data_IF_456071937438
#
_entry.id   IF_456071937438
#
_cell.length_a   1.000
_cell.length_b   1.000
_cell.length_c   1.000
_cell.angle_alpha   90.00
_cell.angle_beta   90.00
_cell.angle_gamma   90.00
#
_symmetry.space_group_name_H-M   'P 1'
#
loop_
_entity.id
_entity.type
_entity.pdbx_description
1 polymer ?
#
# COMPACT_ATOMS: atom_id res chain seq x y z
N UNK A 1 14.26 0.09 -0.45
CA UNK A 1 12.85 -0.64 0.37
C UNK A 1 13.64 -1.61 1.41
N UNK A 2 13.67 -0.76 2.75
CA UNK A 2 14.17 -1.57 3.75
C UNK A 2 12.94 -2.61 4.45
N UNK A 3 11.63 -2.63 4.32
CA UNK A 3 10.46 -3.64 4.69
C UNK A 3 11.18 -4.74 4.22
N UNK A 4 10.95 -5.15 2.88
CA UNK A 4 11.32 -6.22 1.92
C UNK A 4 12.52 -7.14 3.10
N UNK A 5 13.34 -7.05 3.45
CA UNK A 5 14.05 -7.45 4.12
C UNK A 5 13.58 -8.07 5.80
N UNK A 6 12.32 -8.12 6.08
CA UNK A 6 11.88 -8.44 7.36
C UNK A 6 10.72 -9.32 6.98
N UNK A 7 9.98 -9.62 5.39
CA UNK A 7 8.74 -9.84 4.67
C UNK A 7 9.35 -11.73 3.97
N UNK A 8 10.64 -11.52 3.32
CA UNK A 8 10.86 -12.87 2.59
C UNK A 8 12.38 -13.39 3.42
N UNK A 9 12.51 -14.71 3.66
CA UNK A 9 13.59 -14.92 3.73
C UNK A 9 14.77 -14.89 2.61
N UNK A 10 15.83 -15.04 2.93
CA UNK A 10 16.79 -14.93 1.88
C UNK A 10 17.26 -16.21 0.96
N UNK A 11 16.70 -17.52 1.55
CA UNK A 11 16.49 -18.76 1.00
C UNK A 11 15.60 -18.95 0.05
N UNK A 12 14.23 -18.37 0.41
CA UNK A 12 13.42 -18.48 -0.58
C UNK A 12 13.46 -17.24 -1.53
N UNK A 13 14.15 -16.41 -1.60
CA UNK A 13 14.69 -15.24 -2.63
C UNK A 13 15.49 -16.39 -4.05
N UNK A 14 17.04 -16.71 -3.08
CA UNK A 14 17.59 -17.54 -4.00
C UNK A 14 16.92 -19.13 -4.55
N UNK A 15 15.45 -19.57 -4.20
CA UNK A 15 15.06 -20.95 -4.49
C UNK A 15 14.17 -20.60 -5.59
N UNK A 16 13.42 -19.85 -5.95
CA UNK A 16 12.65 -19.47 -6.69
C UNK A 16 12.85 -18.20 -7.66
N UNK A 17 14.00 -17.52 -8.61
CA UNK A 17 14.10 -16.49 -9.04
C UNK A 17 12.52 -15.85 -9.61
N UNK A 18 12.14 -16.73 -10.46
CA UNK A 18 10.95 -16.23 -11.30
C UNK A 18 9.92 -15.57 -10.51
N UNK A 19 9.38 -16.01 -9.12
CA UNK A 19 8.83 -15.90 -8.12
C UNK A 19 9.18 -14.51 -7.39
N UNK A 20 10.18 -14.16 -7.38
CA UNK A 20 10.87 -12.94 -6.95
C UNK A 20 10.40 -11.99 -7.98
N UNK A 21 11.03 -11.75 -9.15
CA UNK A 21 11.09 -11.48 -10.34
C UNK A 21 9.22 -10.50 -10.31
N UNK A 22 8.51 -11.48 -9.94
CA UNK A 22 6.95 -11.60 -9.92
C UNK A 22 6.64 -10.40 -8.80
N UNK A 23 7.36 -10.97 -7.46
CA UNK A 23 7.14 -10.31 -6.46
C UNK A 23 7.59 -8.51 -6.50
N UNK A 24 8.69 -8.43 -7.09
CA UNK A 24 9.45 -7.18 -7.55
C UNK A 24 8.22 -6.47 -8.48
N UNK A 25 7.79 -6.99 -9.46
CA UNK A 25 7.00 -6.50 -10.41
C UNK A 25 5.40 -6.19 -9.72
N UNK A 26 4.92 -6.55 -8.89
CA UNK A 26 4.07 -6.28 -7.97
C UNK A 26 3.71 -5.27 -7.26
N UNK A 27 5.12 -5.71 -6.68
CA UNK A 27 5.32 -4.51 -5.60
C UNK A 27 5.73 -3.14 -6.36
N UNK A 28 6.34 -2.76 -7.42
CA UNK A 28 6.58 -1.79 -7.99
C UNK A 28 5.40 -0.61 -8.40
N UNK A 29 5.96 0.52 -7.95
CA UNK A 29 5.62 2.03 -7.74
C UNK A 29 4.27 1.49 -6.43
N UNK A 30 4.58 0.73 -5.57
CA UNK A 30 3.29 0.57 -4.36
C UNK A 30 3.84 1.18 -3.70
N UNK A 31 3.17 2.33 -2.62
CA UNK A 31 3.80 1.94 -1.53
C UNK A 31 2.99 1.27 0.06
N UNK A 32 4.07 0.63 0.72
CA UNK A 32 3.57 -0.21 1.38
C UNK A 32 3.56 0.25 3.15
N UNK A 33 2.69 0.40 4.12
CA UNK A 33 2.46 0.72 5.20
C UNK A 33 2.73 -0.49 6.58
N UNK A 34 3.71 -0.44 6.99
CA UNK A 34 3.45 -1.56 8.38
C UNK A 34 2.88 -1.21 9.10
N UNK A 35 1.61 -1.48 9.11
CA UNK A 35 0.44 -1.45 10.50
C UNK A 35 0.85 -1.83 11.90
N UNK A 36 1.20 -1.91 12.59
CA UNK A 36 1.38 -3.05 14.03
C UNK A 36 1.05 -2.18 15.18
N UNK A 37 0.83 -2.69 15.93
CA UNK A 37 0.03 -1.99 17.71
C UNK A 37 -1.40 -2.02 17.47
N UNK A 38 -1.28 -0.57 18.57
CA UNK A 38 -2.86 -0.20 18.28
C UNK A 38 -3.25 0.52 16.61
N UNK A 39 -2.82 0.32 15.78
CA UNK A 39 -3.18 0.79 14.37
C UNK A 39 -3.58 -0.37 13.44
N UNK A 40 -3.34 -1.35 14.23
CA UNK A 40 -3.40 -2.89 14.03
C UNK A 40 -4.84 -3.12 13.77
N UNK A 41 -5.69 -2.84 14.56
CA UNK A 41 -6.94 -3.21 14.96
C UNK A 41 -7.76 -2.45 13.70
N UNK A 42 -7.19 -0.84 13.83
CA UNK A 42 -7.85 -0.24 13.00
C UNK A 42 -8.03 -0.28 11.34
N UNK A 43 -7.12 -0.61 10.83
CA UNK A 43 -7.01 -0.39 10.00
C UNK A 43 -7.44 -1.84 8.86
N UNK A 44 -8.14 -2.87 9.99
CA UNK A 44 -8.26 -3.87 9.69
C UNK A 44 -9.98 -3.97 9.32
N UNK A 45 -10.19 -2.89 8.00
CA UNK A 45 -11.45 -3.21 7.49
C UNK A 45 -11.55 -4.19 6.47
N UNK A 46 -12.17 -4.93 7.28
CA UNK A 46 -12.67 -6.08 6.26
C UNK A 46 -11.34 -7.12 6.39
N UNK A 47 -11.28 -8.58 6.50
CA UNK A 47 -10.67 -9.57 6.37
C UNK A 47 -11.14 -10.23 4.94
N UNK A 48 -10.74 -8.94 4.05
CA UNK A 48 -10.53 -10.17 2.88
C UNK A 48 -10.39 -11.56 3.20
N UNK A 49 -11.38 -12.19 2.66
CA UNK A 49 -10.90 -13.42 2.18
C UNK A 49 -10.25 -13.93 1.01
N UNK A 50 -9.61 -15.01 1.08
CA UNK A 50 -9.07 -15.32 -0.51
C UNK A 50 -9.93 -15.03 -1.56
N UNK A 51 -11.06 -15.72 -1.64
CA UNK A 51 -11.94 -15.65 -2.36
C UNK A 51 -12.20 -14.11 -2.74
N UNK A 52 -12.45 -12.90 -1.77
CA UNK A 52 -12.09 -11.68 -2.48
C UNK A 52 -11.14 -11.11 -3.30
N UNK A 53 -9.90 -12.05 -2.93
CA UNK A 53 -8.56 -11.86 -4.02
C UNK A 53 -8.84 -12.10 -4.67
N UNK A 54 -9.11 -12.65 -5.49
CA UNK A 54 -9.42 -13.74 -6.59
C UNK A 54 -10.36 -12.90 -7.73
N UNK A 55 -11.10 -11.97 -7.02
CA UNK A 55 -12.38 -11.43 -7.81
C UNK A 55 -11.64 -10.18 -8.45
N UNK A 56 -10.52 -9.94 -9.08
CA UNK A 56 -10.02 -8.82 -9.38
C UNK A 56 -10.05 -7.84 -10.65
N UNK A 57 -11.13 -8.92 -11.25
CA UNK A 57 -11.44 -8.52 -12.59
C UNK A 57 -13.09 -8.07 -12.89
N UNK A 58 -14.16 -7.57 -12.08
CA UNK A 58 -14.87 -6.52 -12.30
C UNK A 58 -14.32 -5.23 -11.68
N UNK A 59 -14.59 -4.04 -11.78
CA UNK A 59 -14.13 -2.58 -11.39
C UNK A 59 -15.30 -2.52 -10.39
N UNK A 60 -14.88 -2.39 -8.94
CA UNK A 60 -15.72 -2.39 -7.68
C UNK A 60 -16.00 -0.92 -7.97
N UNK A 61 -17.51 -0.79 -7.77
CA UNK A 61 -18.46 -0.17 -8.08
C UNK A 61 -18.32 0.63 -6.22
N UNK A 62 -16.97 1.02 -5.66
CA UNK A 62 -17.07 2.07 -4.72
C UNK A 62 -17.44 3.24 -5.11
N UNK A 63 -18.65 3.88 -3.95
CA UNK A 63 -19.05 4.80 -4.29
C UNK A 63 -17.54 5.35 -3.62
N UNK A 64 -16.73 6.37 -3.99
CA UNK A 64 -15.69 7.14 -4.01
C UNK A 64 -16.61 8.37 -3.97
N UNK A 65 -16.39 8.86 -2.15
CA UNK A 65 -17.12 10.24 -2.14
C UNK A 65 -16.35 11.41 -2.67
N UNK A 66 -15.28 11.07 -3.54
CA UNK A 66 -14.31 12.15 -4.14
C UNK A 66 -13.40 13.25 -3.58
N UNK A 67 -13.64 12.92 -2.23
CA UNK A 67 -13.24 13.52 -1.32
C UNK A 67 -11.39 12.76 -0.76
N UNK A 68 -10.50 13.90 -1.11
CA UNK A 68 -9.33 13.38 -1.11
C UNK A 68 -8.48 14.79 0.06
N UNK A 69 -7.64 14.28 0.91
CA UNK A 69 -7.10 14.77 1.47
C UNK A 69 -5.53 15.04 0.98
N UNK A 70 -4.80 16.56 0.69
CA UNK A 70 -3.32 16.10 0.08
C UNK A 70 -2.37 16.50 1.43
N UNK A 71 -1.10 16.35 0.40
CA UNK A 71 0.10 16.03 1.31
C UNK A 71 1.05 16.92 -0.22
N UNK A 72 1.32 17.54 0.32
CA UNK A 72 2.79 18.18 -0.14
C UNK A 72 4.17 17.83 0.52
N UNK A 73 5.39 17.11 -0.62
CA UNK A 73 6.49 17.53 -0.62
C UNK A 73 7.25 18.60 -0.17
N UNK A 74 7.79 19.10 1.23
CA UNK A 74 8.38 20.20 1.51
C UNK A 74 9.72 19.83 0.88
N UNK A 75 10.67 19.97 -0.38
CA UNK A 75 11.87 19.92 -0.30
C UNK A 75 12.84 20.73 0.47
N UNK A 76 12.43 21.71 1.18
CA UNK A 76 13.85 22.25 2.08
C UNK A 76 13.81 21.31 3.35
N UNK A 77 12.15 20.56 3.81
CA UNK A 77 12.25 20.08 5.28
C UNK A 77 12.66 18.53 4.90
N UNK A 78 12.61 18.25 3.38
CA UNK A 78 12.69 16.46 2.90
C UNK A 78 11.82 15.72 3.72
N UNK A 79 10.42 16.54 3.70
CA UNK A 79 9.30 16.00 4.07
C UNK A 79 8.02 15.98 3.46
N UNK A 80 6.86 15.07 4.08
CA UNK A 80 5.66 15.76 3.18
C UNK A 80 5.37 15.90 4.34
N UNK A 81 4.36 17.03 4.19
CA UNK A 81 3.63 18.06 4.87
C UNK A 81 2.43 18.34 4.66
N UNK A 82 1.09 17.90 5.38
CA UNK A 82 -0.37 18.31 5.23
C UNK A 82 -0.62 19.86 4.40
N UNK A 83 -1.25 19.38 3.47
CA UNK A 83 -1.46 20.76 2.78
C UNK A 83 -3.21 20.65 2.75
N UNK A 84 -4.01 20.95 3.56
CA UNK A 84 -5.55 21.53 3.66
C UNK A 84 -6.09 22.29 2.23
N UNK A 85 -5.14 23.13 1.80
CA UNK A 85 -5.11 24.17 0.64
C UNK A 85 -5.60 23.59 -0.36
N UNK A 86 -4.67 21.65 -0.66
CA UNK A 86 -4.95 21.19 -2.02
C UNK A 86 -6.18 20.07 -1.98
N UNK A 87 -6.57 20.22 -0.62
CA UNK A 87 -7.20 18.81 -0.06
C UNK A 87 -8.76 19.17 -1.54
N UNK A 88 -9.46 18.23 -2.01
CA UNK A 88 -10.41 18.16 -2.82
C UNK A 88 -11.70 17.56 -1.94
N UNK A 89 -12.82 18.46 -1.73
CA UNK A 89 -13.64 18.27 -1.24
C UNK A 89 -14.69 18.80 -2.55
N UNK A 90 -15.83 17.62 -2.83
CA UNK A 90 -16.93 17.75 -3.97
C UNK A 90 -17.30 19.46 -4.15
#
# INVERSE_FOLDING_TARGET
>A
AETLKYSVKPEDMANDPEWFLELTRQLHKRRFISTGGALKNVLQLDRETNEDLVIADDGGDGTDDGKRTAFVWDSGKRRYKRAPEKDKSD
#
